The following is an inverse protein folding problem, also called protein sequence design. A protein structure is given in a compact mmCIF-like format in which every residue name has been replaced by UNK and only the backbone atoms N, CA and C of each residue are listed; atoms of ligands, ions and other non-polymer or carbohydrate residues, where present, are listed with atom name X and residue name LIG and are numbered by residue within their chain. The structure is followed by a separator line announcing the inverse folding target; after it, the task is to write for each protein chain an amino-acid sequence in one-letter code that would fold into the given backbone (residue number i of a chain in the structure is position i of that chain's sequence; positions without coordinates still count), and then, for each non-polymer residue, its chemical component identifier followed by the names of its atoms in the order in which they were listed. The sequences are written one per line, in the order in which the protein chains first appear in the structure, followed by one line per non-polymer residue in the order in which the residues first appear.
data_IF_945202993581
#
_entry.id   IF_945202993581
#
_cell.length_a   1.000
_cell.length_b   1.000
_cell.length_c   1.000
_cell.angle_alpha   90.00
_cell.angle_beta   90.00
_cell.angle_gamma   90.00
#
_symmetry.space_group_name_H-M   'P 1'
#
loop_
_entity.id
_entity.type
_entity.pdbx_description
1 polymer ?
#
# COMPACT_ATOMS: atom_id res chain seq x y z
N UNK A 1 -27.68 5.57 3.04
CA UNK A 1 -26.43 5.96 1.76
C UNK A 1 -26.46 4.69 0.80
N UNK A 2 -26.79 4.91 -0.30
CA UNK A 2 -26.10 4.01 -1.27
C UNK A 2 -24.84 3.68 -1.08
N UNK A 3 -24.34 2.46 -1.51
CA UNK A 3 -23.27 2.13 -1.31
C UNK A 3 -22.64 2.32 -3.05
N UNK A 4 -22.13 3.38 -3.69
CA UNK A 4 -21.24 3.10 -5.15
C UNK A 4 -20.15 1.94 -5.30
N UNK A 5 -20.52 0.91 -5.16
CA UNK A 5 -19.65 -0.37 -6.14
C UNK A 5 -19.19 0.55 -6.94
N UNK A 6 -18.01 1.44 -7.49
CA UNK A 6 -17.11 1.77 -8.60
C UNK A 6 -16.04 0.28 -8.92
N UNK A 7 -16.35 -0.58 -10.25
CA UNK A 7 -15.82 -1.24 -10.66
C UNK A 7 -14.60 -0.52 -11.29
N UNK A 8 -13.44 -0.17 -10.35
CA UNK A 8 -12.09 0.24 -11.03
C UNK A 8 -11.72 -0.20 -11.49
N UNK A 9 -11.26 -0.67 -13.16
CA UNK A 9 -10.52 -1.22 -13.73
C UNK A 9 -9.55 -0.41 -14.52
N UNK A 10 -8.16 -0.79 -14.65
CA UNK A 10 -6.80 0.28 -14.83
C UNK A 10 -7.31 0.67 -16.48
N UNK A 11 -7.99 0.29 -17.32
CA UNK A 11 -8.20 0.97 -18.54
C UNK A 11 -9.33 1.97 -18.35
N UNK A 12 -9.92 1.84 -17.22
CA UNK A 12 -11.06 3.17 -16.91
C UNK A 12 -10.24 4.18 -16.42
N UNK A 13 -9.26 3.58 -15.00
CA UNK A 13 -8.31 5.23 -15.08
C UNK A 13 -7.50 5.70 -15.65
N UNK A 14 -6.98 4.90 -16.96
CA UNK A 14 -6.36 5.40 -18.00
C UNK A 14 -7.17 6.28 -18.69
N UNK A 15 -8.44 5.98 -19.38
CA UNK A 15 -9.49 7.34 -19.95
C UNK A 15 -9.53 8.56 -19.01
N UNK A 16 -9.31 8.52 -17.39
CA UNK A 16 -9.73 9.05 -16.75
C UNK A 16 -8.24 10.33 -16.54
N UNK A 17 -7.23 9.49 -16.76
CA UNK A 17 -6.01 10.76 -16.46
C UNK A 17 -5.91 12.15 -17.14
N UNK A 18 -6.25 11.61 -18.87
CA UNK A 18 -6.31 13.09 -19.67
C UNK A 18 -7.11 13.87 -19.06
N UNK A 19 -8.14 13.85 -18.68
CA UNK A 19 -9.31 14.43 -17.86
C UNK A 19 -9.06 15.26 -17.16
N UNK A 20 -7.70 15.00 -16.34
CA UNK A 20 -7.26 15.89 -15.32
C UNK A 20 -6.31 16.59 -15.83
N UNK A 21 -6.82 18.43 -14.56
CA UNK A 21 -5.33 18.73 -14.88
C UNK A 21 -4.18 18.74 -14.48
N UNK A 22 -2.81 19.04 -14.98
CA UNK A 22 -1.37 18.31 -14.28
C UNK A 22 -1.48 18.70 -12.87
N UNK A 23 -1.94 19.58 -12.31
CA UNK A 23 -2.12 19.92 -10.33
C UNK A 23 -2.77 18.57 -10.25
N UNK A 24 -3.94 17.91 -10.13
CA UNK A 24 -4.84 17.44 -10.46
C UNK A 24 -3.87 15.35 -10.26
N UNK A 25 -3.19 15.66 -11.41
CA UNK A 25 -2.06 14.64 -11.59
C UNK A 25 -0.89 14.22 -10.59
N UNK A 26 -0.29 15.66 -10.47
CA UNK A 26 0.30 15.70 -9.35
C UNK A 26 -0.12 15.29 -8.27
N UNK A 27 -0.94 15.93 -7.57
CA UNK A 27 -1.55 15.35 -6.06
C UNK A 27 -2.25 14.02 -6.19
N UNK A 28 -2.51 13.52 -6.95
CA UNK A 28 -2.50 11.91 -7.02
C UNK A 28 -1.37 10.54 -7.28
N UNK A 29 -0.97 11.38 -8.02
CA UNK A 29 0.67 10.62 -7.78
C UNK A 29 0.95 10.60 -6.69
N UNK A 30 1.10 12.00 -5.94
CA UNK A 30 1.93 12.34 -4.25
C UNK A 30 0.78 11.02 -3.27
N UNK A 31 -0.42 11.46 -3.65
CA UNK A 31 -1.03 10.65 -2.71
C UNK A 31 -1.31 8.68 -2.67
N UNK A 32 -0.37 8.24 -4.06
CA UNK A 32 -0.55 7.09 -4.51
C UNK A 32 0.75 6.83 -3.76
N UNK A 33 1.88 7.44 -4.07
CA UNK A 33 3.38 7.19 -2.94
C UNK A 33 3.32 7.61 -1.82
N UNK A 34 2.75 8.34 -1.39
CA UNK A 34 2.21 8.13 0.27
C UNK A 34 1.63 6.72 0.93
N UNK A 35 1.05 6.37 0.26
CA UNK A 35 0.34 5.28 0.61
C UNK A 35 1.46 3.68 0.26
N UNK A 36 1.92 3.87 -0.90
CA UNK A 36 2.60 2.85 -0.84
C UNK A 36 3.99 2.81 0.06
N UNK A 37 4.73 3.87 -0.01
CA UNK A 37 5.40 4.29 1.30
C UNK A 37 5.03 3.38 2.46
N UNK A 38 3.74 3.98 3.23
CA UNK A 38 3.27 3.47 4.40
C UNK A 38 3.29 2.28 4.25
N UNK A 39 2.63 1.89 3.48
CA UNK A 39 1.90 0.22 3.11
C UNK A 39 3.66 -0.97 3.15
N UNK A 40 4.80 -0.12 2.38
CA UNK A 40 6.02 -0.89 2.19
C UNK A 40 6.49 -1.07 3.79
N UNK A 41 6.35 0.21 4.47
CA UNK A 41 7.19 0.53 5.93
C UNK A 41 6.54 -0.59 6.67
N UNK A 42 5.02 -0.63 6.73
CA UNK A 42 3.95 -1.71 7.60
C UNK A 42 4.61 -3.15 7.28
N UNK A 43 4.42 -3.57 6.08
CA UNK A 43 4.60 -4.75 5.74
C UNK A 43 5.93 -5.40 5.75
N UNK A 44 7.20 -4.74 5.89
CA UNK A 44 8.60 -4.53 6.27
C UNK A 44 8.60 -4.95 7.62
N UNK A 45 7.87 -4.13 8.66
CA UNK A 45 7.79 -4.40 10.11
C UNK A 45 7.23 -5.63 9.99
N UNK A 46 6.05 -5.93 9.81
CA UNK A 46 5.11 -7.36 10.22
C UNK A 46 6.38 -8.06 10.03
N UNK A 47 7.03 -7.90 8.81
CA UNK A 47 7.85 -9.36 8.73
C UNK A 47 8.82 -9.55 9.59
N UNK A 48 9.61 -8.31 9.88
CA UNK A 48 10.29 -8.33 11.03
C UNK A 48 9.52 -8.66 12.80
N UNK A 49 8.95 -8.35 12.84
CA UNK A 49 8.15 -9.07 14.09
C UNK A 49 7.91 -10.12 13.96
N UNK A 50 7.68 -11.05 12.87
CA UNK A 50 7.39 -11.69 12.38
C UNK A 50 8.54 -13.45 12.17
N UNK A 51 9.21 -12.76 12.36
CA UNK A 51 10.53 -13.15 12.05
C UNK A 51 10.73 -13.54 13.88
N UNK A 52 10.93 -12.09 14.46
CA UNK A 52 11.33 -12.29 15.78
C UNK A 52 10.35 -13.23 16.94
N UNK A 53 9.36 -13.50 16.17
CA UNK A 53 8.06 -14.58 17.00
C UNK A 53 8.40 -15.70 16.84
N UNK A 54 9.44 -16.26 15.47
CA UNK A 54 9.21 -17.77 15.47
C UNK A 54 10.58 -18.24 16.51
N UNK A 55 10.15 -19.07 17.17
CA UNK A 55 10.74 -20.02 18.44
C UNK A 55 12.04 -20.82 17.47
N UNK A 56 12.02 -21.03 16.53
CA UNK A 56 13.33 -21.56 15.33
C UNK A 56 14.43 -20.46 15.69
N UNK A 57 13.96 -19.40 15.57
CA UNK A 57 15.35 -18.46 15.68
C UNK A 57 15.63 -18.23 17.26
N UNK A 58 14.42 -18.34 18.08
CA UNK A 58 14.85 -18.14 19.62
C UNK A 58 16.38 -18.64 20.34
N UNK A 59 16.93 -17.81 19.60
CA UNK A 59 18.38 -18.16 20.54
C UNK A 59 18.73 -18.26 22.14
N UNK A 60 17.50 -17.87 22.90
CA UNK A 60 17.50 -18.47 24.18
C UNK A 60 16.68 -19.73 24.77
N UNK A 61 15.68 -20.27 23.67
CA UNK A 61 15.45 -21.22 23.48
C UNK A 61 16.40 -22.38 23.90
N UNK A 62 17.20 -22.51 23.65
CA UNK A 62 18.50 -23.54 23.98
C UNK A 62 19.53 -23.31 25.11
N UNK A 63 18.93 -22.87 26.16
CA UNK A 63 19.56 -22.83 27.56
C UNK A 63 18.83 -22.78 28.31
#
# INVERSE_FOLDING_TARGET
MPKVTIDVTSEGIKKLLPQMTTEQILKLDHEIHEYLETHMMMSGAQTSFHEWEDKEEDIYSAI
#
